data_IF_678728958338
#
_entry.id   IF_678728958338
#
_cell.length_a   1.000
_cell.length_b   1.000
_cell.length_c   1.000
_cell.angle_alpha   90.00
_cell.angle_beta   90.00
_cell.angle_gamma   90.00
#
_symmetry.space_group_name_H-M   'P 1'
#
loop_
_entity.id
_entity.type
_entity.pdbx_description
1 polymer ?
#
# COMPACT_ATOMS: atom_id res chain seq x y z
N UNK A 1 -8.65 -26.28 -7.22
CA UNK A 1 -9.18 -25.98 -6.38
C UNK A 1 -8.68 -23.88 -6.37
N UNK A 2 -9.23 -23.03 -6.63
CA UNK A 2 -9.12 -21.91 -6.72
C UNK A 2 -8.64 -21.45 -5.32
N UNK A 3 -8.59 -22.59 -4.27
CA UNK A 3 -8.74 -22.26 -2.94
C UNK A 3 -7.34 -21.25 -2.27
N UNK A 4 -6.36 -21.82 -3.02
CA UNK A 4 -4.74 -20.97 -3.41
C UNK A 4 -5.16 -19.70 -4.06
N UNK A 5 -5.62 -18.90 -5.29
CA UNK A 5 -6.05 -17.91 -5.65
C UNK A 5 -7.02 -17.18 -4.83
N UNK A 6 -7.89 -17.67 -4.21
CA UNK A 6 -8.76 -16.73 -3.04
C UNK A 6 -7.89 -16.72 -1.89
N UNK A 7 -7.07 -17.34 -1.29
CA UNK A 7 -6.69 -17.10 -0.42
C UNK A 7 -5.25 -15.60 -0.43
N UNK A 8 -4.48 -15.70 -1.94
CA UNK A 8 -3.64 -15.08 -2.07
C UNK A 8 -4.43 -13.46 -2.36
N UNK A 9 -5.66 -13.46 -3.25
CA UNK A 9 -5.98 -12.57 -3.56
C UNK A 9 -7.16 -11.77 -1.87
N UNK A 10 -7.59 -12.24 -0.74
CA UNK A 10 -7.75 -11.93 0.27
C UNK A 10 -6.49 -11.18 0.73
N UNK A 11 -5.19 -12.12 0.84
CA UNK A 11 -4.31 -11.23 1.46
C UNK A 11 -3.91 -10.17 0.88
N UNK A 12 -3.52 -10.15 -0.66
CA UNK A 12 -2.94 -8.50 -0.88
C UNK A 12 -4.16 -8.28 -0.56
N UNK A 13 -5.70 -7.56 -1.04
CA UNK A 13 -6.72 -7.05 -0.78
C UNK A 13 -6.60 -6.94 0.85
N UNK A 14 -5.90 -7.21 2.09
CA UNK A 14 -5.76 -6.87 2.99
C UNK A 14 -4.72 -5.65 2.85
N UNK A 15 -3.66 -6.05 2.28
CA UNK A 15 -2.78 -5.29 2.33
C UNK A 15 -2.91 -3.73 1.82
N UNK A 16 -4.03 -4.11 0.93
CA UNK A 16 -4.73 -3.25 -0.09
C UNK A 16 -5.66 -2.38 0.76
N UNK A 17 -6.04 -2.63 1.50
CA UNK A 17 -7.11 -1.83 3.30
C UNK A 17 -6.62 -0.96 3.67
N UNK A 18 -5.47 -1.82 4.28
CA UNK A 18 -4.11 -1.06 5.36
C UNK A 18 -3.91 0.09 4.74
N UNK A 19 -3.37 0.12 3.45
CA UNK A 19 -2.80 1.46 2.11
C UNK A 19 -3.85 2.28 2.36
N UNK A 20 -5.25 1.78 1.66
CA UNK A 20 -5.65 2.83 1.56
C UNK A 20 -6.56 3.78 3.24
N UNK A 21 -7.05 2.82 4.29
CA UNK A 21 -6.57 3.22 5.62
C UNK A 21 -5.41 4.61 6.17
N UNK A 22 -4.60 4.17 5.84
CA UNK A 22 -3.71 4.96 6.11
C UNK A 22 -3.58 6.24 4.82
N UNK A 23 -3.96 6.41 3.95
CA UNK A 23 -3.90 7.19 2.74
C UNK A 23 -5.70 8.37 3.61
N UNK A 24 -6.42 7.35 3.92
CA UNK A 24 -7.19 7.79 4.58
C UNK A 24 -7.22 9.13 6.42
N UNK A 25 -6.55 8.15 6.79
CA UNK A 25 -6.08 9.12 8.26
C UNK A 25 -5.14 9.72 8.06
N UNK A 26 -4.46 9.41 6.81
CA UNK A 26 -3.27 10.35 6.48
C UNK A 26 -1.52 10.32 7.71
N UNK A 27 -1.81 8.79 8.00
CA UNK A 27 -0.68 8.04 8.93
C UNK A 27 -0.53 6.67 8.88
N UNK A 28 0.81 6.63 8.11
CA UNK A 28 1.33 5.28 7.75
C UNK A 28 2.55 4.81 8.63
N UNK A 29 3.42 5.56 9.03
CA UNK A 29 4.65 5.23 9.92
C UNK A 29 5.32 6.45 10.50
N UNK A 30 3.94 7.35 10.01
CA UNK A 30 4.53 8.75 10.91
C UNK A 30 3.46 9.88 9.88
N UNK A 31 3.96 11.02 9.81
CA UNK A 31 2.58 12.03 9.11
C UNK A 31 2.35 12.16 8.03
N UNK A 32 1.61 11.83 7.24
CA UNK A 32 1.95 11.49 5.48
C UNK A 32 1.47 13.23 4.87
N UNK A 33 1.99 13.84 4.30
CA UNK A 33 1.82 14.73 3.21
C UNK A 33 0.60 14.46 2.38
N UNK A 34 -0.09 15.42 1.56
CA UNK A 34 -1.05 14.98 0.83
C UNK A 34 -0.94 14.27 -0.64
N UNK A 35 0.50 14.47 -1.02
CA UNK A 35 0.74 14.21 -1.96
C UNK A 35 1.50 12.41 -1.79
N UNK A 36 2.04 12.18 -0.55
CA UNK A 36 2.26 10.43 -0.17
C UNK A 36 1.00 9.88 0.12
N UNK A 37 -0.28 10.30 0.40
CA UNK A 37 -1.28 10.07 0.67
C UNK A 37 -2.23 9.52 -0.45
N UNK A 38 -1.75 10.63 -1.43
CA UNK A 38 -2.76 9.67 -3.07
C UNK A 38 -1.71 8.77 -3.81
N UNK A 39 -0.44 8.96 -3.48
CA UNK A 39 0.55 7.36 -3.92
C UNK A 39 0.33 6.30 -3.00
N UNK A 40 -0.42 6.60 -1.54
CA UNK A 40 -0.95 5.10 -0.78
C UNK A 40 -2.32 4.76 -1.19
N UNK A 41 -3.07 5.86 -1.93
CA UNK A 41 -4.40 5.55 -2.33
C UNK A 41 -4.42 4.65 -3.86
N UNK A 42 -3.65 5.74 -4.54
CA UNK A 42 -2.84 4.69 -5.98
C UNK A 42 -2.69 2.91 -5.36
N UNK A 43 -1.39 2.90 -5.06
CA UNK A 43 -1.13 1.73 -4.42
C UNK A 43 -2.49 0.57 -3.87
N UNK A 44 -3.43 1.37 -3.11
CA UNK A 44 -4.01 0.42 -2.26
C UNK A 44 -5.33 0.17 -3.36
N UNK A 45 -5.66 1.37 -4.60
CA UNK A 45 -6.58 0.95 -5.71
C UNK A 45 -5.97 -0.16 -6.92
N UNK A 46 -4.69 -0.23 -6.87
CA UNK A 46 -4.10 -1.16 -7.70
C UNK A 46 -4.10 -2.99 -6.98
N UNK A 47 -4.47 -2.76 -6.07
CA UNK A 47 -4.61 -4.39 -5.50
C UNK A 47 -6.53 -4.55 -5.28
N UNK A 48 -7.08 -4.02 -5.70
CA UNK A 48 -8.90 -4.26 -5.42
C UNK A 48 -8.88 -5.12 -7.00
N UNK A 49 -8.23 -4.93 -7.98
CA UNK A 49 -8.16 -5.89 -8.92
C UNK A 49 -8.49 -7.33 -8.84
N UNK A 50 -7.65 -7.67 -7.65
CA UNK A 50 -7.05 -9.19 -7.42
C UNK A 50 -5.77 -9.97 -8.36
N UNK A 51 -5.52 -8.97 -9.75
CA UNK A 51 -4.85 -9.96 -10.57
C UNK A 51 -3.00 -10.27 -10.03
N UNK A 52 -2.65 -10.71 -10.22
CA UNK A 52 -1.30 -10.84 -9.88
C UNK A 52 -0.21 -9.92 -10.46
N UNK A 53 -0.04 -9.21 -11.53
CA UNK A 53 0.48 -8.10 -11.57
C UNK A 53 -0.06 -6.84 -10.96
N UNK A 54 -1.25 -6.65 -10.92
CA UNK A 54 -1.90 -5.66 -10.45
C UNK A 54 -1.31 -5.31 -9.20
N UNK A 55 -1.35 -6.54 -8.10
CA UNK A 55 -1.22 -6.55 -6.78
C UNK A 55 -0.28 -6.86 -6.57
N UNK A 56 1.23 -6.95 -7.15
CA UNK A 56 2.68 -7.07 -7.28
C UNK A 56 2.95 -5.87 -7.28
N UNK A 57 1.97 -4.90 -8.69
CA UNK A 57 2.74 -3.50 -8.64
C UNK A 57 2.30 -2.61 -7.40
N UNK A 58 1.00 -2.90 -6.99
CA UNK A 58 0.51 -2.22 -5.64
C UNK A 58 1.78 -2.02 -4.21
N UNK A 59 1.81 -3.56 -4.27
CA UNK A 59 2.50 -3.82 -3.16
C UNK A 59 4.24 -3.20 -2.87
N UNK A 60 4.46 -3.20 -4.58
CA UNK A 60 6.19 -2.77 -4.65
C UNK A 60 5.96 -1.08 -4.44
N UNK A 61 4.94 -0.74 -5.34
CA UNK A 61 4.75 0.71 -4.75
C UNK A 61 4.42 1.14 -2.88
N UNK A 62 3.59 0.33 -2.27
CA UNK A 62 3.31 0.55 -0.77
C UNK A 62 4.65 0.38 -0.12
N UNK A 63 5.31 -0.48 -0.75
CA UNK A 63 7.02 -1.08 -0.10
C UNK A 63 7.90 -0.15 -0.47
N UNK A 64 7.66 0.47 -1.49
CA UNK A 64 8.71 1.76 -1.88
C UNK A 64 8.33 3.30 -1.44
N UNK A 65 6.97 3.34 -1.09
CA UNK A 65 6.84 4.67 -0.34
C UNK A 65 7.29 4.39 1.45
N UNK A 66 7.03 3.42 2.31
CA UNK A 66 7.44 3.01 3.43
C UNK A 66 8.92 3.19 3.04
N UNK A 67 9.38 2.58 2.64
CA UNK A 67 11.47 2.77 2.90
C UNK A 67 11.54 4.64 1.96
N UNK A 68 10.72 5.00 1.58
CA UNK A 68 10.52 6.34 1.52
C UNK A 68 10.50 6.99 2.40
N UNK A 69 9.13 6.97 2.95
CA UNK A 69 9.15 7.87 4.18
C UNK A 69 10.29 7.57 5.40
N UNK A 70 10.71 6.46 6.11
CA UNK A 70 11.51 6.00 7.09
C UNK A 70 12.96 6.48 6.45
N UNK A 71 12.89 6.65 5.38
CA UNK A 71 14.52 7.67 5.04
C UNK A 71 14.45 8.84 5.20
N UNK A 72 13.53 9.31 4.74
CA UNK A 72 12.98 10.89 4.90
C UNK A 72 12.85 11.53 6.45
N UNK A 73 12.07 10.27 7.40
CA UNK A 73 12.07 10.99 9.09
C UNK A 73 13.56 10.31 9.23
N UNK A 74 14.20 9.69 8.97
CA UNK A 74 15.82 9.34 9.49
C UNK A 74 16.51 10.68 9.32
N UNK A 75 16.00 11.36 8.29
CA UNK A 75 16.83 12.72 7.80
C UNK A 75 16.55 13.86 8.75
N UNK A 76 15.25 13.80 9.45
CA UNK A 76 15.31 14.95 9.77
C UNK A 76 15.24 15.00 11.70
N UNK A 77 15.81 13.56 12.28
CA UNK A 77 16.47 13.58 13.35
C UNK A 77 17.92 13.59 13.66
#
# INVERSE_FOLDING_TARGET
>A
GEWLEIARNCATALVGVFLLSAAVQGFFFGKVGVLLRLALLAAALLMISGGLLTDAVGIALGAALYVYQTRLAARTA
#
